data_IF_090275792394
#
_entry.id   IF_090275792394
#
_cell.length_a   1.000
_cell.length_b   1.000
_cell.length_c   1.000
_cell.angle_alpha   90.00
_cell.angle_beta   90.00
_cell.angle_gamma   90.00
#
_symmetry.space_group_name_H-M   'P 1'
#
loop_
_entity.id
_entity.type
_entity.pdbx_description
1 polymer ?
#
# COMPACT_ATOMS: atom_id res chain seq x y z
N UNK A 1 3.43 28.94 -4.09
CA UNK A 1 3.49 27.61 -5.26
C UNK A 1 4.24 26.66 -4.08
N UNK A 2 3.58 25.87 -4.00
CA UNK A 2 4.05 24.07 -3.10
C UNK A 2 4.76 23.80 -4.38
N UNK A 3 5.95 23.76 -4.13
CA UNK A 3 7.11 22.76 -4.75
C UNK A 3 6.18 21.63 -5.66
N UNK A 4 6.36 20.59 -6.51
CA UNK A 4 5.92 19.36 -6.42
C UNK A 4 6.95 18.15 -6.65
N UNK A 5 6.43 16.96 -5.97
CA UNK A 5 7.49 15.87 -5.84
C UNK A 5 8.21 15.69 -7.61
N UNK A 6 9.00 15.43 -7.42
CA UNK A 6 10.14 14.98 -8.70
C UNK A 6 10.39 13.96 -8.68
N UNK A 7 10.13 12.61 -9.70
CA UNK A 7 10.20 11.66 -10.03
C UNK A 7 11.12 11.47 -11.10
N UNK A 8 12.10 10.40 -10.81
CA UNK A 8 13.52 10.21 -12.27
C UNK A 8 12.65 8.70 -12.45
N UNK A 9 11.87 8.62 -13.63
CA UNK A 9 12.11 6.69 -14.44
C UNK A 9 13.27 6.50 -14.52
N UNK A 10 13.90 5.93 -14.07
CA UNK A 10 15.32 5.26 -14.26
C UNK A 10 15.24 3.95 -15.11
N UNK A 11 15.45 4.23 -16.60
CA UNK A 11 15.00 2.94 -17.34
C UNK A 11 16.55 3.20 -18.84
N UNK A 12 16.91 1.98 -19.34
CA UNK A 12 17.27 1.61 -20.72
C UNK A 12 16.51 2.58 -21.32
N UNK A 13 15.11 1.87 -21.79
CA UNK A 13 14.24 2.40 -22.69
C UNK A 13 13.36 3.76 -22.41
N UNK A 14 13.71 4.51 -23.91
CA UNK A 14 12.78 5.69 -23.53
C UNK A 14 11.38 6.12 -23.25
N UNK A 15 11.36 6.54 -21.68
CA UNK A 15 10.17 6.67 -21.00
C UNK A 15 9.69 8.04 -20.93
N UNK A 16 10.11 8.88 -22.05
CA UNK A 16 9.14 10.19 -22.07
C UNK A 16 8.31 10.46 -21.96
N UNK A 17 7.34 9.90 -22.91
CA UNK A 17 5.73 9.38 -22.89
C UNK A 17 4.81 9.05 -21.56
N UNK A 18 5.75 7.92 -21.01
CA UNK A 18 5.54 7.40 -19.42
C UNK A 18 5.65 8.76 -18.68
N UNK A 19 6.45 9.13 -18.82
CA UNK A 19 7.28 10.60 -18.03
C UNK A 19 5.66 11.52 -18.26
N UNK A 20 5.54 12.29 -19.26
CA UNK A 20 4.44 12.49 -19.64
C UNK A 20 3.24 12.69 -19.03
N UNK A 21 2.97 11.34 -19.40
CA UNK A 21 1.66 10.41 -18.22
C UNK A 21 1.50 10.73 -16.88
N UNK A 22 2.88 10.60 -16.15
CA UNK A 22 2.82 10.25 -15.50
C UNK A 22 2.78 11.74 -14.56
N UNK A 23 3.32 12.27 -15.15
CA UNK A 23 3.10 14.21 -14.59
C UNK A 23 1.65 14.91 -14.73
N UNK A 24 0.76 14.03 -15.60
CA UNK A 24 -0.64 14.29 -15.11
C UNK A 24 -1.39 14.02 -13.95
N UNK A 25 -0.72 13.17 -13.21
CA UNK A 25 -0.84 12.98 -11.83
C UNK A 25 -0.72 14.17 -10.30
N UNK A 26 0.01 15.26 -10.89
CA UNK A 26 0.16 16.44 -10.33
C UNK A 26 1.45 16.68 -9.93
N UNK A 27 2.72 15.19 -10.63
CA UNK A 27 3.95 15.53 -10.22
C UNK A 27 5.25 16.34 -11.04
N UNK A 28 6.21 16.17 -10.70
CA UNK A 28 7.41 16.45 -11.78
C UNK A 28 8.05 15.13 -12.22
N UNK A 29 7.99 15.27 -13.39
CA UNK A 29 8.26 13.62 -13.74
C UNK A 29 9.27 13.62 -15.24
N UNK A 30 10.68 13.00 -15.31
CA UNK A 30 11.17 12.83 -16.29
C UNK A 30 12.52 11.27 -16.28
N UNK A 31 12.67 11.12 -17.27
CA UNK A 31 13.13 10.02 -17.69
C UNK A 31 14.83 10.22 -17.99
N UNK A 32 15.26 9.22 -16.68
CA UNK A 32 17.00 9.25 -17.28
C UNK A 32 17.35 7.77 -17.60
N UNK A 33 18.39 7.53 -18.26
CA UNK A 33 19.32 6.64 -18.64
C UNK A 33 19.67 6.30 -17.23
N UNK A 34 20.31 5.06 -17.25
CA UNK A 34 20.64 5.01 -15.78
C UNK A 34 22.21 5.38 -15.52
N UNK A 35 23.10 5.32 -16.54
CA UNK A 35 24.57 6.48 -16.27
C UNK A 35 24.25 7.84 -15.98
N UNK A 36 23.33 8.61 -16.51
CA UNK A 36 23.00 9.69 -16.26
C UNK A 36 22.51 10.23 -15.05
N UNK A 37 22.52 9.34 -13.83
CA UNK A 37 22.25 9.84 -12.80
C UNK A 37 23.31 10.35 -12.20
N UNK A 38 22.84 11.73 -12.10
CA UNK A 38 23.56 12.37 -11.15
C UNK A 38 24.09 13.21 -9.81
N UNK A 39 24.49 13.51 -9.24
CA UNK A 39 24.60 14.30 -7.70
C UNK A 39 23.20 15.09 -7.50
N UNK A 40 23.47 15.84 -8.68
CA UNK A 40 21.70 17.03 -8.98
C UNK A 40 20.46 16.41 -9.24
N UNK A 41 20.40 15.30 -9.95
CA UNK A 41 19.48 14.27 -10.08
C UNK A 41 18.87 14.13 -8.39
N UNK A 42 19.89 13.61 -7.97
CA UNK A 42 19.51 12.79 -6.57
C UNK A 42 18.79 13.65 -5.57
N UNK A 43 20.23 15.28 -5.51
CA UNK A 43 19.53 16.55 -4.37
C UNK A 43 17.88 16.83 -5.34
N UNK A 44 17.73 16.66 -6.28
CA UNK A 44 16.40 17.62 -6.51
C UNK A 44 15.22 16.29 -6.87
N UNK A 45 15.77 14.32 -6.57
CA UNK A 45 14.63 13.91 -6.42
C UNK A 45 13.76 13.67 -5.20
N UNK A 46 12.69 13.27 -5.53
CA UNK A 46 11.29 12.44 -4.76
C UNK A 46 11.77 11.26 -4.45
N UNK A 47 11.64 11.12 -5.62
CA UNK A 47 11.78 9.42 -5.79
C UNK A 47 12.18 8.93 -6.73
N UNK A 48 13.40 7.71 -6.97
CA UNK A 48 13.41 7.09 -8.03
C UNK A 48 12.68 5.96 -8.90
N UNK A 49 12.07 5.78 -9.72
CA UNK A 49 11.54 4.37 -9.94
C UNK A 49 12.64 3.75 -11.00
N UNK A 50 13.16 2.78 -10.78
CA UNK A 50 13.85 2.29 -11.33
C UNK A 50 13.54 0.71 -12.25
N UNK A 51 13.80 0.78 -13.02
CA UNK A 51 13.11 -0.36 -13.94
C UNK A 51 14.28 -1.55 -13.88
N UNK A 52 13.22 -2.86 -13.45
CA UNK A 52 14.06 -4.10 -13.08
C UNK A 52 15.10 -4.60 -13.67
N UNK A 53 15.08 -4.98 -15.17
CA UNK A 53 15.58 -5.09 -16.33
C UNK A 53 16.27 -4.42 -17.16
N UNK A 54 17.61 -3.67 -17.17
CA UNK A 54 17.94 -2.81 -18.18
C UNK A 54 19.48 -4.05 -18.72
N UNK A 55 20.14 -3.40 -19.53
CA UNK A 55 21.27 -3.79 -19.81
C UNK A 55 22.68 -2.77 -20.36
N UNK A 56 23.22 -2.12 -19.14
CA UNK A 56 24.21 -1.67 -19.49
C UNK A 56 25.77 -1.65 -20.60
N UNK A 57 25.49 -3.13 -20.77
CA UNK A 57 26.52 -3.58 -21.39
C UNK A 57 26.55 -3.78 -22.92
N UNK A 58 24.74 -3.31 -23.46
CA UNK A 58 24.08 -3.29 -24.55
C UNK A 58 24.82 -1.87 -25.76
N UNK A 59 25.45 -2.34 -26.71
CA UNK A 59 25.39 -0.68 -27.32
C UNK A 59 24.38 -0.19 -27.59
N UNK A 60 24.20 1.17 -27.13
CA UNK A 60 22.91 1.82 -27.32
C UNK A 60 22.90 2.33 -28.94
N UNK A 61 22.04 3.30 -29.38
CA UNK A 61 22.30 4.42 -30.48
C UNK A 61 22.62 5.71 -29.98
N UNK A 62 22.70 5.86 -28.89
CA UNK A 62 23.82 7.16 -28.27
C UNK A 62 24.82 6.68 -27.69
N UNK A 63 26.40 7.01 -28.45
CA UNK A 63 27.79 6.64 -27.62
C UNK A 63 27.93 6.96 -26.74
N UNK A 64 27.37 8.21 -26.14
CA UNK A 64 27.36 8.58 -24.46
C UNK A 64 26.72 8.12 -23.35
N UNK A 65 25.76 6.97 -23.68
CA UNK A 65 25.23 5.97 -23.11
C UNK A 65 26.09 4.45 -23.13
N UNK A 66 27.08 4.37 -24.11
CA UNK A 66 27.86 3.30 -23.50
C UNK A 66 29.15 3.47 -22.77
N UNK A 67 29.15 2.34 -21.75
CA UNK A 67 29.70 2.11 -20.81
C UNK A 67 31.36 1.69 -21.23
N UNK A 68 32.48 2.82 -20.37
CA UNK A 68 33.56 2.32 -20.76
C UNK A 68 34.47 0.75 -21.24
N UNK A 69 35.14 0.29 -22.24
CA UNK A 69 35.61 -0.76 -22.28
C UNK A 69 36.28 -1.11 -20.82
N UNK A 70 36.27 -2.33 -20.50
CA UNK A 70 37.71 -2.96 -20.04
C UNK A 70 36.53 -2.82 -18.27
N UNK A 71 35.77 -2.32 -17.89
CA UNK A 71 35.38 -2.29 -16.97
C UNK A 71 34.95 -3.28 -15.95
N UNK A 72 35.74 -3.24 -14.94
CA UNK A 72 35.02 -4.31 -13.92
C UNK A 72 33.76 -5.06 -14.07
N UNK A 73 33.57 -6.07 -13.72
CA UNK A 73 32.07 -6.80 -13.33
C UNK A 73 31.04 -5.99 -12.10
N UNK A 74 31.93 -6.01 -11.18
CA UNK A 74 31.92 -5.66 -9.46
C UNK A 74 30.97 -3.83 -9.49
N UNK A 75 31.45 -3.04 -11.05
CA UNK A 75 31.31 -1.86 -10.65
C UNK A 75 30.31 -2.06 -11.64
N UNK A 76 29.24 -2.21 -12.76
CA UNK A 76 28.03 -2.28 -13.20
C UNK A 76 27.65 -2.84 -12.68
N UNK A 77 26.20 -2.45 -12.18
CA UNK A 77 25.27 -2.99 -11.67
C UNK A 77 24.32 -4.18 -13.09
N UNK A 78 24.39 -5.03 -13.07
CA UNK A 78 23.77 -6.02 -13.69
C UNK A 78 22.31 -6.12 -13.64
N UNK A 79 21.56 -5.01 -13.50
CA UNK A 79 19.87 -4.91 -12.81
C UNK A 79 19.54 -3.74 -12.12
N UNK A 80 18.12 -3.25 -12.14
CA UNK A 80 17.75 -2.55 -11.19
C UNK A 80 17.60 -2.95 -10.10
N UNK A 81 17.71 -3.76 -9.58
CA UNK A 81 18.34 -4.15 -8.06
C UNK A 81 19.33 -3.53 -7.46
N UNK A 82 20.58 -4.20 -8.43
CA UNK A 82 21.70 -3.96 -7.97
C UNK A 82 22.13 -2.21 -8.03
N UNK A 83 21.22 -1.53 -8.70
CA UNK A 83 21.57 -0.10 -9.30
C UNK A 83 20.93 0.89 -8.09
N UNK A 84 19.40 0.15 -7.57
CA UNK A 84 18.40 0.61 -6.24
C UNK A 84 19.37 0.69 -4.70
N UNK A 85 20.25 -0.80 -4.94
CA UNK A 85 20.70 -0.84 -3.54
C UNK A 85 22.02 0.44 -3.18
N UNK A 86 22.92 0.72 -5.16
CA UNK A 86 23.82 1.67 -5.40
C UNK A 86 23.43 3.27 -5.18
N UNK A 87 22.14 3.47 -5.31
CA UNK A 87 21.35 4.69 -5.43
C UNK A 87 20.89 5.08 -3.95
N UNK A 88 20.81 3.93 -3.36
CA UNK A 88 20.36 3.81 -1.63
C UNK A 88 21.61 4.68 -0.98
N UNK A 89 22.44 3.87 -0.98
CA UNK A 89 23.93 4.06 -1.11
C UNK A 89 23.94 5.20 -0.79
N UNK A 90 24.04 5.30 -2.25
CA UNK A 90 24.90 7.33 -2.85
C UNK A 90 23.63 8.22 -1.78
N UNK A 91 22.51 8.16 -1.51
CA UNK A 91 21.30 8.92 -1.31
C UNK A 91 21.55 9.63 0.25
N UNK A 92 21.64 8.15 0.94
CA UNK A 92 21.87 8.46 2.43
C UNK A 92 22.95 9.23 2.50
N UNK A 93 23.84 9.45 1.86
CA UNK A 93 24.70 10.86 1.86
C UNK A 93 24.41 12.44 1.49
N UNK A 94 23.52 12.22 0.52
CA UNK A 94 23.10 13.35 0.02
C UNK A 94 21.36 14.02 0.68
N UNK A 95 21.11 13.25 1.44
CA UNK A 95 20.12 13.42 2.24
C UNK A 95 20.07 14.41 3.01
N UNK A 96 20.05 15.50 2.57
CA UNK A 96 19.63 17.25 3.20
C UNK A 96 18.29 16.96 3.93
N UNK A 97 18.53 17.32 5.44
CA UNK A 97 17.54 17.20 6.31
C UNK A 97 16.15 17.85 6.09
N UNK A 98 16.45 19.17 5.19
CA UNK A 98 15.95 20.39 4.78
C UNK A 98 14.41 19.85 4.13
N UNK A 99 14.67 18.75 3.25
CA UNK A 99 14.50 18.28 1.62
C UNK A 99 13.35 17.00 1.89
N UNK A 100 13.56 16.64 3.22
CA UNK A 100 12.76 15.04 3.31
C UNK A 100 13.63 14.12 2.58
N UNK A 101 13.49 12.66 3.08
CA UNK A 101 14.10 11.34 2.62
C UNK A 101 13.94 11.43 1.03
N UNK A 102 14.45 10.48 0.18
CA UNK A 102 14.84 10.28 -1.02
C UNK A 102 14.00 8.66 -1.23
N UNK A 103 13.34 8.57 -1.98
CA UNK A 103 12.51 7.28 -1.92
C UNK A 103 12.85 6.33 -3.32
N UNK A 104 12.91 5.17 -3.31
CA UNK A 104 13.29 4.18 -4.03
C UNK A 104 12.28 3.48 -4.47
N UNK A 105 11.99 2.84 -5.72
CA UNK A 105 10.89 2.12 -5.81
C UNK A 105 11.20 1.19 -6.91
N UNK A 106 11.51 -0.21 -7.12
CA UNK A 106 11.30 -0.85 -8.07
C UNK A 106 10.08 -0.82 -9.48
N UNK A 107 10.03 -0.74 -10.30
CA UNK A 107 9.46 -0.68 -11.71
C UNK A 107 9.25 -2.19 -12.80
N UNK A 108 8.38 -3.14 -12.51
CA UNK A 108 8.94 -4.79 -12.63
C UNK A 108 7.63 -5.19 -13.45
N UNK A 109 7.89 -5.96 -14.78
CA UNK A 109 6.58 -6.65 -15.63
C UNK A 109 6.63 -7.96 -14.90
N UNK A 110 7.79 -8.47 -13.94
CA UNK A 110 7.89 -9.59 -12.99
C UNK A 110 7.78 -9.96 -11.88
N UNK A 111 7.45 -9.37 -11.31
CA UNK A 111 6.86 -9.34 -9.94
C UNK A 111 6.60 -10.59 -9.23
N UNK A 112 5.91 -11.53 -10.00
CA UNK A 112 5.73 -12.99 -9.37
C UNK A 112 7.09 -13.86 -9.99
N UNK A 113 7.83 -13.26 -10.22
CA UNK A 113 9.40 -13.90 -10.70
C UNK A 113 10.41 -13.75 -9.23
N UNK A 114 10.65 -12.14 -9.07
CA UNK A 114 10.85 -11.53 -7.87
C UNK A 114 10.58 -12.27 -6.20
N UNK A 115 8.97 -12.14 -6.57
CA UNK A 115 8.78 -12.94 -5.04
C UNK A 115 8.48 -14.58 -5.13
N UNK A 116 9.29 -15.12 -6.29
CA UNK A 116 9.48 -16.62 -5.96
C UNK A 116 8.56 -17.50 -5.66
N UNK A 117 7.31 -17.36 -5.95
CA UNK A 117 6.07 -18.49 -6.15
C UNK A 117 5.12 -18.00 -4.57
N UNK A 118 5.24 -16.62 -4.07
CA UNK A 118 4.34 -16.11 -3.19
C UNK A 118 3.28 -15.88 -3.43
N UNK A 119 2.45 -15.75 -2.31
CA UNK A 119 0.71 -14.99 -2.79
C UNK A 119 0.78 -14.05 -3.67
N UNK A 120 -0.28 -14.13 -4.61
CA UNK A 120 -0.60 -12.11 -5.11
C UNK A 120 -0.47 -11.02 -4.40
N UNK A 121 -1.24 -10.91 -3.50
CA UNK A 121 -1.78 -10.59 -2.68
C UNK A 121 -0.59 -9.46 -1.81
N UNK A 122 0.84 -10.39 -1.34
CA UNK A 122 1.97 -9.92 -0.76
C UNK A 122 2.79 -9.85 -1.11
N UNK A 123 3.07 -9.96 -3.10
CA UNK A 123 4.54 -10.04 -3.70
C UNK A 123 5.09 -8.33 -3.32
N UNK A 124 4.05 -7.38 -3.64
CA UNK A 124 4.83 -5.81 -3.65
C UNK A 124 5.04 -5.35 -2.46
N UNK A 125 4.74 -5.87 -1.31
CA UNK A 125 5.27 -5.41 0.03
C UNK A 125 6.37 -6.00 0.59
N UNK A 126 6.18 -7.60 0.04
CA UNK A 126 7.48 -8.33 0.47
C UNK A 126 8.57 -8.40 -0.37
N UNK A 127 8.14 -8.01 -2.05
CA UNK A 127 9.36 -7.81 -2.32
C UNK A 127 10.75 -6.57 -2.04
N UNK A 128 9.06 -5.13 -1.71
CA UNK A 128 10.20 -3.99 -1.56
C UNK A 128 10.40 -4.05 -0.22
N UNK A 129 9.81 -4.87 0.64
CA UNK A 129 10.92 -5.15 1.99
C UNK A 129 11.86 -5.74 1.73
N UNK A 130 12.31 -6.68 0.61
CA UNK A 130 13.70 -7.63 0.64
C UNK A 130 14.55 -7.01 0.51
N UNK A 131 14.06 -5.76 -0.84
CA UNK A 131 15.33 -5.08 -1.43
C UNK A 131 15.39 -3.90 -0.68
N UNK A 132 14.76 -3.64 0.60
CA UNK A 132 15.19 -2.17 0.63
C UNK A 132 14.56 -0.89 0.00
N UNK A 133 13.35 -1.51 -0.79
CA UNK A 133 12.69 -0.53 -1.52
C UNK A 133 11.01 0.30 -0.65
N UNK A 134 10.87 1.26 -1.08
CA UNK A 134 10.00 1.68 -0.46
C UNK A 134 8.70 1.40 -0.84
N UNK A 135 8.29 0.89 -2.54
CA UNK A 135 7.51 -0.20 -3.06
C UNK A 135 7.91 -0.80 -4.52
N UNK A 136 7.11 -1.90 -4.73
CA UNK A 136 7.30 -2.18 -5.83
C UNK A 136 6.02 -2.22 -6.86
N UNK A 137 6.28 -1.59 -7.83
CA UNK A 137 5.02 -1.07 -8.56
C UNK A 137 4.91 -2.59 -10.23
N UNK A 138 4.15 -2.75 -10.69
CA UNK A 138 4.18 -3.93 -11.28
C UNK A 138 3.19 -2.28 -12.48
N UNK A 139 4.62 -2.72 -13.90
CA UNK A 139 4.29 -2.30 -14.98
C UNK A 139 2.40 -2.44 -15.42
N UNK A 140 2.18 -3.25 -15.40
CA UNK A 140 0.54 -3.30 -15.36
C UNK A 140 -0.26 -3.38 -14.25
N UNK A 141 -2.01 -2.93 -14.94
CA UNK A 141 -2.78 -2.95 -13.74
C UNK A 141 -3.20 -4.20 -13.42
N UNK A 142 -2.75 -4.85 -12.56
CA UNK A 142 -2.54 -6.11 -11.95
C UNK A 142 -3.83 -6.23 -10.89
N UNK A 143 -3.65 -5.07 -10.42
CA UNK A 143 -4.83 -4.87 -8.77
C UNK A 143 -5.65 -3.98 -9.00
N UNK A 144 -5.91 -3.55 -10.23
CA UNK A 144 -7.61 -2.15 -10.26
C UNK A 144 -6.49 -0.99 -9.63
N UNK A 145 -5.37 -1.14 -9.43
CA UNK A 145 -4.57 0.67 -9.11
C UNK A 145 -3.48 0.83 -10.31
N UNK A 146 -4.06 1.81 -10.97
CA UNK A 146 -3.01 2.46 -11.76
C UNK A 146 -1.59 2.54 -11.09
N UNK A 147 -0.43 2.09 -12.20
CA UNK A 147 1.00 2.22 -11.77
C UNK A 147 1.41 3.81 -11.36
N UNK A 148 1.04 4.73 -12.27
CA UNK A 148 1.30 5.81 -12.48
C UNK A 148 0.49 6.22 -11.14
N UNK A 149 -0.25 6.50 -10.93
CA UNK A 149 -1.34 6.68 -9.66
C UNK A 149 -0.31 6.41 -8.59
N UNK A 150 -0.04 4.53 -8.25
CA UNK A 150 0.87 4.34 -7.28
C UNK A 150 2.38 5.21 -7.08
N UNK A 151 2.83 5.48 -8.15
CA UNK A 151 4.47 6.17 -8.03
C UNK A 151 3.51 7.69 -7.42
N UNK A 152 2.87 8.38 -8.69
CA UNK A 152 2.28 9.55 -7.73
C UNK A 152 2.00 9.86 -6.41
N UNK A 153 1.32 8.91 -6.03
CA UNK A 153 1.10 8.79 -3.97
C UNK A 153 2.09 8.53 -3.53
N UNK A 154 2.77 7.50 -3.86
CA UNK A 154 4.24 7.37 -3.10
C UNK A 154 5.30 8.90 -2.96
N UNK A 155 6.08 9.54 -4.37
CA UNK A 155 5.77 10.65 -4.06
C UNK A 155 5.69 11.71 -3.56
N UNK A 156 4.42 11.78 -3.47
CA UNK A 156 3.93 12.78 -2.52
C UNK A 156 3.67 12.38 -1.37
N UNK A 157 3.30 11.11 -0.82
CA UNK A 157 3.89 10.70 0.61
C UNK A 157 5.46 10.84 0.91
N UNK A 158 6.56 11.02 0.64
CA UNK A 158 7.67 11.08 0.84
C UNK A 158 7.45 12.83 0.48
N UNK A 159 7.56 13.60 -0.33
CA UNK A 159 7.58 15.06 -0.50
C UNK A 159 6.81 15.71 0.79
N UNK A 160 5.72 15.08 1.25
CA UNK A 160 4.87 15.47 2.64
C UNK A 160 5.49 14.94 4.20
N UNK A 161 6.35 13.93 4.05
CA UNK A 161 6.88 13.27 5.02
C UNK A 161 7.56 14.40 5.96
N UNK A 162 7.32 14.12 7.41
CA UNK A 162 7.90 14.68 8.55
C UNK A 162 9.53 14.62 8.39
N UNK A 163 9.85 15.40 8.84
CA UNK A 163 11.68 16.00 8.89
C UNK A 163 11.98 15.22 10.58
N UNK A 164 11.17 16.01 11.35
CA UNK A 164 11.55 16.11 12.54
C UNK A 164 11.21 14.74 13.59
N UNK A 165 11.31 13.63 12.98
CA UNK A 165 11.02 11.81 13.96
C UNK A 165 11.53 11.82 15.35
N UNK A 166 13.14 12.68 15.06
CA UNK A 166 13.73 12.82 16.59
C UNK A 166 12.95 13.16 17.72
N UNK A 167 11.95 14.08 17.63
CA UNK A 167 11.46 14.56 18.76
C UNK A 167 10.04 13.93 19.21
N UNK A 168 9.68 12.74 18.83
CA UNK A 168 8.46 11.64 19.00
C UNK A 168 8.22 11.19 17.88
N UNK A 169 8.21 9.95 17.39
CA UNK A 169 8.20 9.39 16.42
C UNK A 169 6.75 9.21 16.54
N UNK A 170 6.20 8.58 17.07
CA UNK A 170 4.54 8.25 17.40
C UNK A 170 3.57 9.43 17.37
N UNK A 171 3.78 10.72 17.35
CA UNK A 171 2.95 12.16 17.22
C UNK A 171 2.77 12.37 16.02
N UNK A 172 4.88 12.36 15.60
CA UNK A 172 5.08 12.66 14.22
C UNK A 172 4.05 12.21 12.92
N UNK A 173 4.30 11.26 13.36
CA UNK A 173 3.34 9.62 12.42
C UNK A 173 2.19 9.79 12.20
N UNK A 174 1.69 9.71 14.17
CA UNK A 174 0.16 10.10 13.93
C UNK A 174 -0.44 11.71 13.26
N UNK A 175 0.14 12.58 13.46
CA UNK A 175 -0.23 13.93 12.61
C UNK A 175 -0.02 13.40 11.63
N UNK A 176 0.91 12.88 10.42
CA UNK A 176 1.50 12.71 8.80
C UNK A 176 0.18 11.82 8.57
N UNK A 177 -0.70 10.98 9.63
CA UNK A 177 -1.38 10.33 9.15
C UNK A 177 -2.60 11.41 8.75
N UNK A 178 -3.10 12.15 9.59
CA UNK A 178 -3.73 13.33 8.80
C UNK A 178 -5.43 12.75 9.21
N UNK A 179 -5.05 12.02 10.35
CA UNK A 179 -6.68 11.55 11.23
C UNK A 179 -7.41 12.69 11.20
N UNK A 180 -8.66 12.74 10.76
CA UNK A 180 -9.78 13.76 10.10
C UNK A 180 -10.28 13.88 11.69
N UNK A 181 -10.94 15.22 12.10
CA UNK A 181 -11.20 15.52 13.65
C UNK A 181 -12.56 15.20 13.83
N UNK A 182 -12.92 13.85 13.47
CA UNK A 182 -13.63 13.19 13.54
C UNK A 182 -14.40 12.64 15.01
N UNK A 183 -15.58 12.44 15.77
CA UNK A 183 -16.05 11.47 16.47
C UNK A 183 -15.17 10.45 16.71
N UNK A 184 -14.99 9.61 15.81
CA UNK A 184 -14.01 8.67 16.03
C UNK A 184 -12.52 8.18 15.67
N UNK A 185 -11.73 9.75 15.84
CA UNK A 185 -10.46 9.81 15.62
C UNK A 185 -9.89 9.50 16.38
N UNK A 186 -10.25 9.66 18.19
CA UNK A 186 -9.51 8.86 19.17
C UNK A 186 -9.64 7.53 19.12
N UNK A 187 -10.43 6.85 18.62
CA UNK A 187 -9.98 5.43 18.13
C UNK A 187 -9.50 4.75 17.05
N UNK A 188 -9.85 5.48 15.81
CA UNK A 188 -8.93 5.60 15.14
C UNK A 188 -6.84 5.72 15.53
N UNK A 189 -6.50 6.64 16.49
CA UNK A 189 -5.63 6.96 17.26
C UNK A 189 -5.20 5.70 17.65
N UNK A 190 -5.82 4.87 18.58
CA UNK A 190 -5.62 3.66 19.32
C UNK A 190 -5.70 2.28 18.23
N UNK A 191 -6.03 2.35 17.09
CA UNK A 191 -6.36 1.27 16.31
C UNK A 191 -4.71 1.58 15.82
N UNK A 192 -4.28 2.91 14.76
CA UNK A 192 -3.24 3.01 14.71
C UNK A 192 -2.48 2.65 15.48
N UNK A 193 -1.98 3.01 16.96
CA UNK A 193 -1.15 2.39 17.84
C UNK A 193 -1.31 0.76 18.11
N UNK A 194 -2.01 0.17 18.27
CA UNK A 194 -2.27 -1.55 18.09
C UNK A 194 -1.59 -1.77 17.44
N UNK A 195 -1.63 -1.34 15.53
CA UNK A 195 -0.59 -2.28 14.74
C UNK A 195 0.83 -1.62 15.12
N UNK A 196 1.32 -1.59 16.31
CA UNK A 196 2.46 -1.05 16.81
C UNK A 196 3.37 -1.00 15.57
N UNK A 197 3.19 0.88 14.86
CA UNK A 197 3.72 1.73 14.60
C UNK A 197 5.59 1.73 15.09
N UNK A 198 6.44 1.65 13.86
CA UNK A 198 7.75 2.35 14.36
C UNK A 198 7.93 3.11 15.42
N UNK A 199 8.30 2.80 17.24
CA UNK A 199 8.55 4.06 18.23
C UNK A 199 9.69 4.38 18.16
N UNK A 200 10.75 3.46 17.96
CA UNK A 200 12.16 3.69 18.27
C UNK A 200 13.04 3.83 16.71
N UNK A 201 12.81 5.42 16.02
CA UNK A 201 14.35 5.15 14.95
C UNK A 201 15.66 5.22 15.60
N UNK A 202 16.33 4.22 15.86
CA UNK A 202 17.54 4.49 16.75
C UNK A 202 18.26 4.13 15.14
N UNK A 203 18.84 5.87 14.74
CA UNK A 203 19.92 6.05 14.58
C UNK A 203 19.97 7.27 14.10
N UNK A 204 20.97 8.48 14.16
CA UNK A 204 21.16 9.38 13.26
C UNK A 204 20.32 9.95 12.22
N UNK A 205 20.73 8.76 11.36
CA UNK A 205 20.86 8.96 9.60
C UNK A 205 20.41 7.41 8.87
N UNK A 206 19.62 6.63 9.49
CA UNK A 206 19.16 5.60 8.71
C UNK A 206 18.12 4.76 8.38
N UNK A 207 17.00 5.35 9.66
CA UNK A 207 16.06 4.87 9.52
C UNK A 207 14.47 5.93 9.37
N UNK A 208 14.89 6.69 8.86
CA UNK A 208 13.76 8.18 8.59
C UNK A 208 12.56 7.13 7.80
N UNK A 209 12.56 6.63 6.95
CA UNK A 209 11.24 6.13 6.39
C UNK A 209 10.65 4.57 7.03
N UNK A 210 10.75 4.62 7.96
CA UNK A 210 10.22 2.97 8.63
C UNK A 210 8.74 3.40 9.17
N UNK A 211 7.86 4.94 9.12
CA UNK A 211 7.09 4.79 9.08
C UNK A 211 6.17 4.77 7.72
N UNK A 212 6.46 5.23 7.19
CA UNK A 212 6.28 5.27 5.41
C UNK A 212 6.40 3.29 5.25
N UNK A 213 7.53 3.10 5.15
CA UNK A 213 7.83 1.13 5.17
C UNK A 213 6.53 0.66 5.57
N UNK A 214 6.63 0.71 6.95
CA UNK A 214 5.21 0.17 7.58
C UNK A 214 3.87 -0.03 7.08
N UNK A 215 3.41 1.50 6.86
CA UNK A 215 2.02 2.12 6.52
C UNK A 215 2.11 1.30 5.26
N UNK A 216 3.20 1.51 4.02
CA UNK A 216 2.87 0.88 3.03
C UNK A 216 2.86 -0.55 2.95
N UNK A 217 3.76 -1.32 3.37
CA UNK A 217 3.70 -2.73 3.41
C UNK A 217 3.23 -3.89 4.50
N UNK A 218 3.04 -3.30 5.75
CA UNK A 218 2.00 -3.86 6.79
C UNK A 218 0.89 -3.57 7.40
N UNK A 219 0.99 -2.15 6.93
CA UNK A 219 -0.57 -2.16 7.22
C UNK A 219 -1.59 -1.48 6.62
N UNK A 220 -1.77 -0.87 5.32
CA UNK A 220 -2.20 -0.46 3.83
C UNK A 220 -2.59 -1.67 3.29
N UNK A 221 -2.01 -3.18 3.23
CA UNK A 221 -2.61 -3.82 2.16
C UNK A 221 -3.60 -4.62 2.94
N UNK A 222 -3.19 -4.84 4.31
CA UNK A 222 -3.96 -5.54 4.92
C UNK A 222 -5.53 -5.12 5.95
N UNK A 223 -6.14 -5.44 6.55
CA UNK A 223 -7.12 -5.42 7.38
C UNK A 223 -6.79 -5.38 8.84
N UNK A 224 -6.74 -3.99 8.42
CA UNK A 224 -5.66 -3.60 9.74
C UNK A 224 -6.72 -1.79 10.68
N UNK A 225 -5.77 -0.68 11.31
CA UNK A 225 -6.67 0.01 11.29
C UNK A 225 -7.46 1.36 9.86
N UNK A 226 -7.61 0.18 9.16
CA UNK A 226 -7.82 0.86 7.67
C UNK A 226 -8.18 -0.80 6.80
N UNK A 227 -8.83 -0.65 6.15
CA UNK A 227 -9.98 -1.68 5.91
C UNK A 227 -10.57 -1.88 4.43
N UNK A 228 -10.51 -2.71 3.15
CA UNK A 228 -11.11 -2.27 1.92
C UNK A 228 -12.88 -2.29 2.28
N UNK A 229 -13.21 -2.24 1.24
CA UNK A 229 -14.84 -2.11 0.40
C UNK A 229 -15.34 -3.42 1.39
N UNK A 230 -14.90 -4.91 0.86
CA UNK A 230 -15.15 -5.79 1.73
C UNK A 230 -15.64 -6.12 3.02
N UNK A 231 -14.01 -5.72 3.83
CA UNK A 231 -14.51 -5.42 5.18
C UNK A 231 -15.15 -4.40 5.77
N UNK A 232 -14.96 -3.69 4.91
CA UNK A 232 -16.36 -2.50 5.53
C UNK A 232 -17.85 -2.79 5.00
N UNK A 233 -18.07 -3.40 3.80
CA UNK A 233 -19.38 -4.11 4.47
C UNK A 233 -19.91 -5.00 4.76
N UNK A 234 -18.98 -5.84 4.91
CA UNK A 234 -19.03 -7.10 5.92
C UNK A 234 -19.23 -6.49 7.05
N UNK A 235 -18.60 -5.81 8.14
CA UNK A 235 -18.73 -4.87 9.07
C UNK A 235 -19.63 -4.04 9.59
N UNK A 236 -20.55 -2.90 8.69
CA UNK A 236 -22.14 -3.07 8.57
C UNK A 236 -22.99 -3.91 8.19
N UNK A 237 -22.84 -5.26 7.71
CA UNK A 237 -23.82 -5.93 7.54
C UNK A 237 -24.41 -6.20 6.67
N UNK A 238 -23.88 -5.75 5.52
CA UNK A 238 -24.40 -5.37 4.45
C UNK A 238 -23.57 -6.38 2.98
N UNK A 239 -24.27 -6.18 1.73
CA UNK A 239 -23.69 -6.90 0.64
C UNK A 239 -22.63 -5.97 0.29
N UNK A 240 -21.87 -6.45 -0.36
CA UNK A 240 -20.48 -5.71 -1.21
C UNK A 240 -20.98 -4.80 -2.21
N UNK A 241 -22.08 -5.25 -2.97
CA UNK A 241 -22.86 -4.83 -4.30
C UNK A 241 -23.30 -3.75 -3.67
N UNK A 242 -24.11 -3.52 -2.80
CA UNK A 242 -25.05 -2.58 -2.22
C UNK A 242 -24.36 -1.66 -1.70
N UNK A 243 -22.97 -1.90 -0.62
CA UNK A 243 -22.10 -1.04 -0.47
C UNK A 243 -21.27 -0.28 -1.29
N UNK A 244 -20.26 -0.78 -1.91
CA UNK A 244 -20.16 -0.23 -3.47
C UNK A 244 -21.18 0.78 -4.34
N UNK A 245 -22.56 0.21 -5.03
CA UNK A 245 -23.47 1.24 -5.05
C UNK A 245 -24.08 2.38 -4.34
N UNK A 246 -23.70 2.38 -2.82
CA UNK A 246 -23.80 3.50 -1.83
C UNK A 246 -23.20 3.95 -1.75
N UNK A 247 -21.64 3.96 -1.90
CA UNK A 247 -20.05 4.76 -2.73
C UNK A 247 -20.21 5.73 -3.66
N UNK A 248 -21.48 5.18 -4.78
CA UNK A 248 -21.61 5.63 -5.94
C UNK A 248 -22.42 6.98 -6.10
N UNK A 249 -23.07 6.97 -5.25
CA UNK A 249 -24.23 7.82 -4.80
C UNK A 249 -24.23 8.67 -3.53
N UNK A 250 -23.15 9.80 -3.69
CA UNK A 250 -22.88 10.37 -2.70
C UNK A 250 -24.17 11.79 -2.42
N UNK A 251 -25.02 11.54 -2.78
CA UNK A 251 -26.29 12.11 -2.33
C UNK A 251 -27.20 11.37 -1.54
N UNK A 252 -27.19 10.25 -1.31
CA UNK A 252 -27.78 9.36 -0.02
C UNK A 252 -26.67 9.69 1.19
N UNK A 253 -28.13 9.84 2.42
CA UNK A 253 -27.05 9.53 3.99
C UNK A 253 -25.92 8.76 3.58
N UNK A 254 -26.39 7.63 3.76
CA UNK A 254 -25.29 6.64 3.55
C UNK A 254 -23.92 7.19 2.90
N UNK A 255 -24.14 7.25 1.26
CA UNK A 255 -22.80 8.09 0.70
C UNK A 255 -22.03 9.16 1.48
N UNK A 256 -22.68 9.86 1.78
CA UNK A 256 -21.99 10.93 2.64
C UNK A 256 -21.06 10.77 3.89
N UNK A 257 -22.02 9.42 4.70
CA UNK A 257 -21.08 8.70 5.95
C UNK A 257 -19.38 8.33 5.90
N UNK A 258 -20.35 7.64 4.27
CA UNK A 258 -18.82 6.41 3.73
C UNK A 258 -17.60 7.56 3.05
N UNK A 259 -17.99 8.43 2.46
CA UNK A 259 -17.31 9.61 2.09
C UNK A 259 -16.30 10.10 3.14
N UNK A 260 -16.90 10.55 4.25
CA UNK A 260 -16.40 10.68 5.63
C UNK A 260 -15.46 9.71 6.36
N UNK A 261 -15.59 8.53 6.25
CA UNK A 261 -14.65 7.37 6.48
C UNK A 261 -13.83 7.21 5.64
N UNK A 262 -13.72 7.65 4.51
CA UNK A 262 -12.58 7.09 3.24
C UNK A 262 -10.99 7.53 3.83
N UNK A 263 -10.31 6.90 4.07
CA UNK A 263 -8.61 6.60 4.25
C UNK A 263 -8.49 7.71 3.44
N UNK A 264 -7.70 9.09 3.11
CA UNK A 264 -7.19 10.30 2.63
C UNK A 264 -5.60 10.89 3.07
N UNK A 265 -5.10 9.75 3.65
CA UNK A 265 -4.08 10.18 4.17
C UNK A 265 -2.68 9.62 3.33
N UNK A 266 -1.91 9.93 3.74
CA UNK A 266 -0.29 9.36 2.83
C UNK A 266 -0.29 7.40 2.14
N UNK A 267 -0.29 7.62 0.74
CA UNK A 267 -0.19 6.86 0.60
C UNK A 267 -1.66 6.27 0.01
N UNK A 268 -2.74 6.93 0.05
CA UNK A 268 -3.76 6.67 -0.22
C UNK A 268 -4.23 6.12 -1.44
N UNK A 269 -3.30 6.32 -2.69
CA UNK A 269 -3.26 5.82 -3.64
C UNK A 269 -2.63 4.90 -4.55
N UNK A 270 -1.69 4.43 -3.02
CA UNK A 270 -1.26 3.02 -3.33
C UNK A 270 -1.73 1.91 -3.90
N UNK A 271 -3.51 1.81 -3.13
CA UNK A 271 -3.89 0.60 -3.10
C UNK A 271 -5.36 1.18 -3.15
N UNK A 272 -6.29 -0.26 -4.40
CA UNK A 272 -7.42 0.53 -3.76
C UNK A 272 -8.19 1.15 -2.65
N UNK A 273 -9.00 1.78 -2.65
CA UNK A 273 -9.91 2.93 -1.54
C UNK A 273 -9.73 1.95 -0.23
N UNK A 274 -9.39 2.66 0.53
CA UNK A 274 -9.54 2.44 1.88
C UNK A 274 -10.73 3.22 2.80
N UNK A 275 -10.81 2.60 3.61
CA UNK A 275 -11.79 2.84 4.76
C UNK A 275 -11.19 2.98 6.01
N UNK A 276 -11.04 4.36 7.34
CA UNK A 276 -10.80 4.18 8.56
C UNK A 276 -11.93 3.17 9.10
N UNK A 277 -11.23 2.20 9.91
CA UNK A 277 -12.13 1.04 10.85
C UNK A 277 -12.94 1.57 11.97
N UNK A 278 -12.25 2.43 12.46
CA UNK A 278 -13.00 2.96 13.28
C UNK A 278 -13.81 4.16 13.10
N UNK A 279 -14.37 4.71 11.39
CA UNK A 279 -15.45 5.02 10.88
C UNK A 279 -16.45 3.99 10.42
N UNK A 280 -15.99 3.19 10.42
CA UNK A 280 -16.93 2.35 10.00
C UNK A 280 -17.69 1.73 11.12
N UNK A 281 -16.97 1.55 12.22
CA UNK A 281 -18.00 1.17 13.90
C UNK A 281 -18.62 2.30 14.17
N UNK A 282 -18.07 3.56 14.12
CA UNK A 282 -18.47 4.24 13.99
C UNK A 282 -20.24 4.51 13.06
N UNK A 283 -20.34 4.44 12.35
CA UNK A 283 -21.46 4.42 11.69
C UNK A 283 -22.19 2.76 11.71
N UNK A 284 -21.81 1.61 12.44
CA UNK A 284 -22.40 0.47 12.38
C UNK A 284 -23.50 0.78 13.95
N UNK A 285 -22.47 1.51 15.27
CA UNK A 285 -22.69 2.06 16.65
C UNK A 285 -23.87 2.69 16.33
N UNK A 286 -23.93 3.86 15.25
CA UNK A 286 -24.61 4.65 15.47
C UNK A 286 -26.16 4.69 14.34
N UNK A 287 -26.16 3.70 13.67
CA UNK A 287 -27.17 2.59 13.15
C UNK A 287 -28.02 2.00 13.74
N UNK A 288 -27.81 0.90 15.45
CA UNK A 288 -28.53 0.45 16.30
C UNK A 288 -29.14 1.50 17.22
N UNK A 289 -30.21 0.42 18.12
CA UNK A 289 -30.15 1.20 19.52
C UNK A 289 -29.77 1.21 20.48
N UNK A 290 -28.87 0.15 20.82
CA UNK A 290 -27.83 -0.37 21.81
C UNK A 290 -26.62 -0.54 21.09
N UNK A 291 -25.40 0.09 21.99
CA UNK A 291 -24.37 0.38 21.10
C UNK A 291 -23.57 -1.14 21.26
N UNK A 292 -23.92 -1.79 22.24
CA UNK A 292 -23.45 -2.99 22.42
C UNK A 292 -23.98 -4.27 21.08
N UNK A 293 -24.88 -4.00 20.50
CA UNK A 293 -25.05 -4.64 19.21
C UNK A 293 -24.14 -4.02 18.35
N UNK A 294 -23.72 -3.12 18.56
CA UNK A 294 -22.66 -2.30 16.77
C UNK A 294 -21.66 -3.30 16.35
N UNK A 295 -21.61 -4.57 17.04
CA UNK A 295 -20.68 -5.56 16.75
C UNK A 295 -21.07 -6.89 16.35
N UNK A 296 -22.63 -6.64 16.41
CA UNK A 296 -23.54 -7.54 15.42
C UNK A 296 -24.03 -6.86 14.38
N UNK A 297 -23.14 -7.66 13.29
CA UNK A 297 -23.47 -7.58 11.52
C UNK A 297 -24.93 -7.79 11.18
N UNK A 298 -25.67 -8.79 11.71
CA UNK A 298 -27.33 -8.80 10.94
C UNK A 298 -27.99 -8.05 11.86
N UNK A 299 -27.82 -7.52 13.15
CA UNK A 299 -28.73 -6.21 13.48
C UNK A 299 -28.18 -5.02 13.04
N UNK A 300 -27.09 -5.01 12.95
CA UNK A 300 -26.46 -3.34 11.85
C UNK A 300 -27.29 -3.50 10.73
N UNK A 301 -26.81 -4.69 9.94
CA UNK A 301 -27.22 -4.45 8.57
C UNK A 301 -28.75 -4.68 8.57
N UNK A 302 -29.88 -4.83 9.04
CA UNK A 302 -30.97 -4.78 9.44
C UNK A 302 -31.38 -3.31 9.38
N UNK A 303 -30.97 -3.05 10.69
CA UNK A 303 -31.06 -1.31 10.85
C UNK A 303 -30.70 -0.30 9.60
N UNK A 304 -29.71 -0.60 8.86
CA UNK A 304 -28.95 0.34 8.09
C UNK A 304 -30.24 -0.12 6.85
N UNK A 305 -30.25 -0.92 6.60
CA UNK A 305 -31.36 -1.94 5.13
C UNK A 305 -33.12 -0.84 5.23
N UNK A 306 -33.51 -0.75 7.01
CA UNK A 306 -34.43 0.11 7.49
C UNK A 306 -34.43 1.63 7.35
N UNK A 307 -33.19 2.17 7.13
CA UNK A 307 -33.13 3.46 7.02
C UNK A 307 -32.71 3.99 5.52
N UNK A 308 -32.20 2.44 5.18
CA UNK A 308 -32.04 3.30 3.34
C UNK A 308 -32.18 2.18 2.21
N UNK A 309 -33.42 2.09 2.03
CA UNK A 309 -33.92 0.72 1.51
C UNK A 309 -33.33 0.23 0.09
N UNK A 310 -32.19 1.13 -0.31
CA UNK A 310 -31.06 0.91 -1.67
C UNK A 310 -30.11 -0.52 -0.80
N UNK A 311 -30.06 -0.34 0.55
CA UNK A 311 -29.35 -1.66 0.80
C UNK A 311 -29.67 -2.93 1.23
N UNK A 312 -29.04 -3.73 0.85
CA UNK A 312 -29.29 -4.86 1.04
C UNK A 312 -28.57 -5.74 1.92
N UNK A 313 -29.30 -6.25 3.13
CA UNK A 313 -28.65 -6.75 4.43
C UNK A 313 -28.23 -8.36 4.00
N UNK A 314 -26.72 -8.30 4.54
CA UNK A 314 -25.87 -9.58 4.27
C UNK A 314 -26.64 -10.68 4.69
N UNK A 315 -27.17 -10.99 5.45
CA UNK A 315 -28.36 -11.77 6.33
C UNK A 315 -27.05 -13.10 6.76
N UNK A 316 -25.82 -12.85 7.94
CA UNK A 316 -25.26 -13.08 8.30
C UNK A 316 -25.49 -13.12 9.65
N UNK A 317 -24.97 -14.17 10.80
CA UNK A 317 -25.04 -13.41 11.97
C UNK A 317 -23.19 -13.53 12.28
N UNK A 318 -22.74 -13.89 12.29
CA UNK A 318 -20.96 -13.85 12.67
C UNK A 318 -20.23 -13.61 11.32
N UNK A 319 -20.00 -13.11 10.58
CA UNK A 319 -19.67 -12.93 9.08
C UNK A 319 -18.00 -12.55 9.40
N UNK A 320 -17.60 -13.55 8.41
CA UNK A 320 -16.17 -13.17 8.38
C UNK A 320 -15.71 -13.06 6.94
N UNK A 321 -14.34 -12.53 6.75
CA UNK A 321 -14.04 -12.25 4.88
C UNK A 321 -13.04 -13.79 5.38
N UNK A 322 -13.10 -14.44 4.01
CA UNK A 322 -12.19 -15.29 4.06
C UNK A 322 -11.54 -14.74 2.29
N UNK A 323 -9.93 -15.39 2.70
CA UNK A 323 -9.66 -15.35 1.63
C UNK A 323 -8.98 -16.36 0.29
N UNK A 324 -8.43 -15.95 -1.02
CA UNK A 324 -8.37 -17.03 -1.53
C UNK A 324 -6.23 -17.85 -1.51
N UNK A 325 -6.29 -18.35 -2.45
CA UNK A 325 -5.17 -18.59 -2.40
C UNK A 325 -3.88 -17.44 -2.83
N UNK A 326 -4.39 -16.88 -3.54
CA UNK A 326 -3.50 -15.71 -3.74
C UNK A 326 -3.37 -14.62 -2.68
N UNK A 327 -3.94 -15.28 -1.75
CA UNK A 327 -4.61 -14.12 -0.45
C UNK A 327 -5.47 -12.62 -0.62
N UNK A 328 -6.57 -12.84 -1.73
CA UNK A 328 -7.08 -11.66 -2.00
C UNK A 328 -8.10 -12.10 -1.28
N UNK A 329 -9.08 -10.96 -0.56
CA UNK A 329 -10.43 -11.01 0.14
C UNK A 329 -11.34 -11.56 -1.04
N UNK A 330 -12.45 -12.45 -0.92
CA UNK A 330 -13.45 -12.73 -1.18
C UNK A 330 -14.76 -12.24 -1.43
N UNK A 331 -15.64 -11.93 -2.77
CA UNK A 331 -16.34 -10.64 -2.88
C UNK A 331 -17.38 -11.38 -1.52
N UNK A 332 -17.80 -12.39 -1.42
CA UNK A 332 -18.88 -13.05 -0.33
C UNK A 332 -18.18 -13.42 1.02
N UNK A 333 -18.34 -12.87 2.18
CA UNK A 333 -18.12 -12.97 3.28
C UNK A 333 -18.87 -14.43 3.50
N UNK A 334 -18.51 -14.89 4.28
CA UNK A 334 -19.18 -16.32 4.90
C UNK A 334 -19.42 -16.67 6.37
N UNK A 335 -20.29 -17.50 7.24
CA UNK A 335 -20.48 -17.17 8.76
C UNK A 335 -19.04 -18.01 9.07
N UNK A 336 -18.58 -17.47 9.87
CA UNK A 336 -17.35 -18.07 11.36
C UNK A 336 -17.30 -19.44 11.75
N UNK A 337 -18.80 -19.85 11.34
CA UNK A 337 -19.03 -21.34 12.19
C UNK A 337 -18.33 -22.14 10.24
N UNK A 338 -18.28 -21.53 9.09
CA UNK A 338 -17.93 -22.18 8.21
C UNK A 338 -16.74 -22.00 7.57
N UNK A 339 -16.41 -21.71 8.61
CA UNK A 339 -14.72 -20.71 8.10
C UNK A 339 -13.56 -21.26 9.18
N UNK A 340 -12.31 -21.62 8.26
CA UNK A 340 -11.48 -21.98 9.28
C UNK A 340 -10.69 -20.73 9.12
N UNK A 341 -9.71 -20.38 10.65
CA UNK A 341 -8.60 -19.57 10.73
C UNK A 341 -7.37 -19.84 10.24
N UNK A 342 -6.94 -19.02 9.45
CA UNK A 342 -5.74 -19.30 8.82
C UNK A 342 -4.26 -18.29 9.97
N UNK A 343 -3.15 -18.72 9.88
CA UNK A 343 -1.86 -17.81 9.62
C UNK A 343 -0.96 -18.30 9.06
N UNK A 344 -0.97 -17.11 7.84
CA UNK A 344 -0.85 -17.31 6.68
C UNK A 344 0.56 -16.78 6.89
N UNK A 345 1.73 -16.86 6.46
CA UNK A 345 3.14 -16.23 6.58
C UNK A 345 2.95 -14.89 5.62
N UNK A 346 3.62 -14.47 6.69
CA UNK A 346 3.67 -12.87 6.17
C UNK A 346 2.20 -11.42 6.25
N UNK A 347 1.82 -12.49 6.95
CA UNK A 347 0.37 -11.50 7.36
C UNK A 347 0.48 -10.94 8.71
N UNK A 348 0.39 -9.42 8.91
CA UNK A 348 1.02 -9.18 10.18
C UNK A 348 -0.05 -9.54 10.96
N UNK A 349 0.78 -9.83 12.42
CA UNK A 349 0.03 -10.37 13.53
C UNK A 349 -1.02 -9.00 14.37
N UNK A 350 -1.09 -8.08 14.01
CA UNK A 350 -2.11 -7.20 14.05
C UNK A 350 -3.13 -6.46 13.48
N UNK A 351 -3.05 -7.25 11.86
CA UNK A 351 -4.39 -7.30 11.25
C UNK A 351 -5.55 -7.99 11.54
N UNK A 352 -6.65 -8.01 11.53
CA UNK A 352 -7.43 -8.99 11.31
C UNK A 352 -6.97 -10.53 10.71
N UNK A 353 -8.00 -11.33 11.58
CA UNK A 353 -7.40 -12.92 11.26
C UNK A 353 -7.63 -12.97 9.79
N UNK A 354 -6.72 -13.81 8.99
CA UNK A 354 -7.31 -14.10 7.69
C UNK A 354 -7.59 -15.25 8.05
N UNK A 355 -8.98 -16.23 7.22
CA UNK A 355 -9.31 -17.05 6.82
C UNK A 355 -10.32 -17.56 5.56
N UNK A 356 -10.21 -18.58 5.60
CA UNK A 356 -10.71 -19.60 4.35
C UNK A 356 -11.69 -20.52 4.73
N UNK A 357 -12.22 -20.55 3.96
CA UNK A 357 -13.86 -21.65 3.53
C UNK A 357 -13.35 -23.07 4.02
N UNK A 358 -14.19 -23.59 4.14
CA UNK A 358 -13.95 -25.66 4.63
C UNK A 358 -13.47 -26.35 3.07
N UNK A 359 -13.28 -25.53 2.25
CA UNK A 359 -13.40 -26.22 0.93
C UNK A 359 -11.30 -25.48 0.65
N UNK A 360 -11.66 -24.32 0.89
CA UNK A 360 -9.73 -23.81 0.92
C UNK A 360 -9.16 -24.38 1.72
N UNK A 361 -9.43 -24.69 3.37
CA UNK A 361 -9.13 -25.81 4.37
C UNK A 361 -8.81 -26.91 3.93
N UNK A 362 -9.11 -27.50 3.33
CA UNK A 362 -8.58 -28.89 3.08
C UNK A 362 -6.93 -28.94 2.59
N UNK A 363 -6.50 -30.60 3.48
CA UNK A 363 -4.89 -30.51 3.12
C UNK A 363 -4.25 -30.22 2.41
N UNK A 364 -4.90 -30.58 0.78
CA UNK A 364 -3.98 -30.62 -0.59
C UNK A 364 -4.59 -28.78 -1.04
N UNK A 365 -5.28 -28.17 -0.10
CA UNK A 365 -5.15 -26.61 -0.35
C UNK A 365 -4.53 -26.18 0.32
N UNK A 366 -4.06 -26.36 1.92
CA UNK A 366 -3.29 -25.69 2.93
C UNK A 366 -1.90 -25.89 2.38
N UNK A 367 -1.85 -26.83 1.59
CA UNK A 367 -0.29 -27.23 0.79
C UNK A 367 -0.09 -25.72 0.01
N UNK A 368 -1.04 -25.33 -0.82
CA UNK A 368 -0.96 -23.90 -1.60
C UNK A 368 -1.20 -22.71 -0.56
N UNK A 369 -1.48 -22.77 0.43
CA UNK A 369 -1.58 -21.50 1.41
C UNK A 369 0.01 -21.34 2.16
N UNK A 370 0.66 -22.46 2.42
CA UNK A 370 2.06 -22.58 3.10
C UNK A 370 2.68 -22.32 1.50
N UNK A 371 4.17 -21.17 1.98
CA UNK A 371 4.70 -20.89 1.21
C UNK A 371 5.91 -22.30 0.65
N UNK A 372 6.14 -22.19 -1.14
CA UNK A 372 6.83 -23.30 -1.38
C UNK A 372 7.91 -23.89 -0.77
N UNK A 373 8.07 -24.76 -0.07
CA UNK A 373 9.53 -25.19 0.24
C UNK A 373 10.57 -24.85 -0.70
N UNK A 374 11.35 -23.99 -0.17
CA UNK A 374 12.46 -23.31 -0.59
C UNK A 374 13.61 -24.92 -0.86
N UNK A 375 13.81 -25.42 -2.54
CA UNK A 375 14.59 -26.37 -2.27
C UNK A 375 15.80 -25.93 -2.71
#
# INVERSE_FOLDING_TARGET
>A
MTDKPTIYLVDDDDQKGQALDLSRHGVDAQWLYPIEITQSHLRAATLLAVDEYFNLRARTDNEDWDLPTGLPVAVVPPDGLALAAVLRSATVELSDRSKGPIGITMRTSNLAQLAQGLPKAVRQPLVAAQYDLEWAVTKENEDGVDPNQQLAALATALHTYPTDWETGPTDVGLKWLDIPAEPWAHTARRQVLACRPPMNTTTKNRHHLAWLRWLAQRALPFPTFVVSDIYAATALGITVDSFRAAQTNLASGLGQLLAAVIYNGPLAGLQTTRYWRAGIHHIAASAVEDPSDADDALEVGHALAEAHPDLVPLGLDDPVVVVDDQYYPADQPVERVDATRLAPDYWPAFADSAWATAADASEAAMQRLLPPKLK
#
